data_IF_015131350342
#
_entry.id   IF_015131350342
#
_cell.length_a   1.000
_cell.length_b   1.000
_cell.length_c   1.000
_cell.angle_alpha   90.00
_cell.angle_beta   90.00
_cell.angle_gamma   90.00
#
_symmetry.space_group_name_H-M   'P 1'
#
loop_
_entity.id
_entity.type
_entity.pdbx_description
1 polymer ?
#
# COMPACT_ATOMS: atom_id res chain seq x y z
N UNK A 1 30.11 -29.91 15.39
CA UNK A 1 29.83 -30.97 14.46
C UNK A 1 29.89 -30.89 12.97
N UNK A 2 30.19 -31.33 12.02
CA UNK A 2 30.68 -31.15 10.94
C UNK A 2 32.47 -30.99 9.93
N UNK A 3 33.06 -31.19 10.82
CA UNK A 3 34.63 -31.59 10.53
C UNK A 3 34.70 -32.85 9.48
N UNK A 4 34.23 -33.77 9.72
CA UNK A 4 34.26 -35.43 9.18
C UNK A 4 33.71 -34.75 7.65
N UNK A 5 32.46 -34.21 7.48
CA UNK A 5 31.78 -33.74 6.04
C UNK A 5 32.72 -32.90 5.33
N UNK A 6 33.09 -31.77 6.09
CA UNK A 6 33.98 -30.81 5.42
C UNK A 6 35.43 -31.18 4.87
N UNK A 7 35.99 -32.39 5.87
CA UNK A 7 36.99 -33.30 5.19
C UNK A 7 36.83 -33.58 3.85
N UNK A 8 35.68 -34.34 3.94
CA UNK A 8 35.36 -35.42 2.76
C UNK A 8 34.72 -34.35 1.67
N UNK A 9 34.50 -33.34 1.69
CA UNK A 9 33.78 -32.16 0.87
C UNK A 9 35.08 -31.68 0.34
N UNK A 10 36.16 -31.59 0.92
CA UNK A 10 37.14 -30.70 0.29
C UNK A 10 37.20 -29.33 0.87
N UNK A 11 36.29 -29.16 2.19
CA UNK A 11 36.19 -27.51 2.22
C UNK A 11 37.19 -27.12 3.22
N UNK A 12 37.66 -25.90 3.05
CA UNK A 12 39.23 -25.28 3.82
C UNK A 12 38.16 -24.96 5.08
N UNK A 13 39.29 -25.30 5.66
CA UNK A 13 39.10 -25.36 7.53
C UNK A 13 39.68 -24.98 8.02
N UNK A 14 39.70 -23.88 8.76
CA UNK A 14 40.56 -22.44 9.39
C UNK A 14 40.46 -23.02 11.11
N UNK A 15 41.18 -21.93 11.78
CA UNK A 15 41.02 -21.86 13.60
C UNK A 15 40.70 -19.95 13.95
N UNK A 16 39.85 -19.81 14.55
CA UNK A 16 39.42 -19.01 14.50
C UNK A 16 40.19 -18.51 15.73
N UNK A 17 39.97 -16.93 16.42
CA UNK A 17 41.32 -16.08 17.34
C UNK A 17 40.74 -16.54 18.88
N UNK A 18 39.97 -17.93 18.70
CA UNK A 18 39.76 -18.69 19.83
C UNK A 18 40.02 -20.44 19.83
N UNK A 19 40.95 -20.55 18.76
CA UNK A 19 41.29 -21.93 18.47
C UNK A 19 40.22 -22.52 17.92
N UNK A 20 39.10 -22.35 18.03
CA UNK A 20 38.05 -22.98 17.45
C UNK A 20 37.90 -23.12 15.95
N UNK A 21 37.29 -24.16 15.39
CA UNK A 21 37.25 -24.74 13.75
C UNK A 21 36.43 -23.94 13.37
N UNK A 22 36.91 -23.25 12.07
CA UNK A 22 35.39 -23.03 11.48
C UNK A 22 35.91 -23.03 9.73
N UNK A 23 34.99 -22.65 9.01
CA UNK A 23 34.69 -23.86 7.49
C UNK A 23 35.06 -22.29 6.60
N UNK A 24 35.09 -22.53 5.78
CA UNK A 24 35.06 -21.58 4.37
C UNK A 24 34.59 -22.42 3.61
N UNK A 25 33.31 -23.01 3.36
CA UNK A 25 32.90 -23.42 2.33
C UNK A 25 32.44 -22.34 1.03
N UNK A 26 32.67 -22.79 -0.19
CA UNK A 26 32.35 -21.57 -1.37
C UNK A 26 30.93 -21.37 -1.47
N UNK A 27 30.72 -19.95 -1.61
CA UNK A 27 29.52 -19.72 -2.32
C UNK A 27 29.10 -20.29 -3.64
N UNK A 28 27.45 -20.49 -3.43
CA UNK A 28 27.07 -21.43 -4.00
C UNK A 28 26.63 -20.66 -5.46
N UNK A 29 27.25 -19.07 -5.89
CA UNK A 29 27.11 -17.77 -6.98
C UNK A 29 27.96 -17.68 -7.32
N UNK A 30 29.08 -17.20 -6.36
CA UNK A 30 30.39 -16.50 -7.46
C UNK A 30 31.29 -17.40 -6.90
N UNK A 31 31.26 -18.51 -5.90
CA UNK A 31 32.49 -19.43 -5.49
C UNK A 31 33.39 -18.73 -4.74
N UNK A 32 33.02 -17.69 -4.06
CA UNK A 32 33.83 -16.74 -2.64
C UNK A 32 33.97 -17.53 -1.57
N UNK A 33 34.79 -18.21 -0.66
CA UNK A 33 34.98 -18.66 0.03
C UNK A 33 34.22 -18.01 1.33
N UNK A 34 33.08 -18.71 1.85
CA UNK A 34 32.50 -18.06 3.12
C UNK A 34 32.93 -18.47 4.38
N UNK A 35 32.89 -17.42 5.71
CA UNK A 35 32.89 -17.64 6.77
C UNK A 35 32.02 -18.36 7.32
N UNK A 36 32.55 -19.47 7.76
CA UNK A 36 31.01 -20.23 9.04
C UNK A 36 31.34 -20.60 9.88
N UNK A 37 30.95 -20.95 11.18
CA UNK A 37 31.38 -21.70 11.99
C UNK A 37 30.48 -23.11 12.26
N UNK A 38 30.07 -23.25 11.83
CA UNK A 38 29.57 -24.99 11.23
C UNK A 38 29.53 -25.21 10.16
N UNK A 39 29.79 -26.29 9.18
CA UNK A 39 29.53 -26.93 8.36
C UNK A 39 28.83 -27.73 7.96
N UNK A 40 27.21 -27.79 7.43
CA UNK A 40 26.62 -28.67 7.04
C UNK A 40 26.60 -28.76 5.35
N UNK A 41 26.83 -30.49 4.79
CA UNK A 41 26.53 -30.99 3.87
C UNK A 41 25.11 -30.74 3.42
N UNK A 42 25.13 -30.26 1.74
CA UNK A 42 24.05 -29.83 0.88
C UNK A 42 23.54 -28.44 1.58
N UNK A 43 23.92 -27.92 2.57
CA UNK A 43 23.34 -26.53 2.73
C UNK A 43 24.54 -25.03 1.90
N UNK A 44 23.34 -24.59 1.14
CA UNK A 44 23.55 -23.74 0.28
C UNK A 44 24.18 -22.27 0.82
N UNK A 45 25.51 -22.29 0.80
CA UNK A 45 26.58 -20.78 1.46
C UNK A 45 26.34 -19.93 -0.05
N UNK A 46 26.14 -18.57 1.01
CA UNK A 46 25.93 -17.32 -0.10
C UNK A 46 27.04 -16.73 0.62
N UNK A 47 28.42 -15.74 0.13
CA UNK A 47 28.55 -14.97 0.59
C UNK A 47 28.10 -13.37 0.78
N UNK A 48 28.51 -12.63 1.68
CA UNK A 48 27.88 -11.36 2.21
C UNK A 48 27.04 -10.26 0.65
N UNK A 49 28.04 -10.55 -0.29
CA UNK A 49 27.64 -9.87 -1.89
C UNK A 49 26.66 -10.12 -2.40
N UNK A 50 26.91 -11.88 -2.51
CA UNK A 50 26.15 -12.63 -3.26
C UNK A 50 24.39 -11.89 -2.49
N UNK A 51 24.36 -12.44 -0.94
CA UNK A 51 23.33 -12.10 -0.36
C UNK A 51 22.87 -10.56 -0.63
N UNK A 52 23.61 -9.76 -0.45
CA UNK A 52 23.21 -8.18 -0.82
C UNK A 52 22.47 -8.29 -2.21
N UNK A 53 22.73 -8.52 -2.85
CA UNK A 53 22.45 -8.55 -4.63
C UNK A 53 21.01 -9.68 -4.64
N UNK A 54 20.95 -10.41 -4.19
CA UNK A 54 19.65 -11.07 -4.58
C UNK A 54 18.80 -10.77 -3.53
N UNK A 55 19.21 -9.66 -2.34
CA UNK A 55 17.96 -8.87 -1.71
C UNK A 55 17.76 -7.45 -2.51
N UNK A 56 18.55 -6.63 -3.26
CA UNK A 56 18.32 -6.27 -4.12
C UNK A 56 17.13 -6.44 -5.45
N UNK A 57 17.52 -7.28 -6.13
CA UNK A 57 16.95 -7.76 -7.35
C UNK A 57 15.74 -8.32 -6.69
N UNK A 58 15.20 -8.64 -5.29
CA UNK A 58 13.64 -8.95 -4.72
C UNK A 58 13.61 -7.86 -4.54
N UNK A 59 13.65 -6.79 -4.46
CA UNK A 59 13.23 -5.29 -3.87
C UNK A 59 12.79 -5.05 -4.79
N UNK A 60 14.15 -5.03 -6.54
CA UNK A 60 13.70 -4.48 -7.34
C UNK A 60 12.22 -5.01 -8.36
N UNK A 61 12.59 -6.19 -8.27
CA UNK A 61 11.44 -7.19 -8.51
C UNK A 61 9.96 -7.01 -8.29
N UNK A 62 10.39 -6.77 -6.84
CA UNK A 62 8.58 -6.50 -6.02
C UNK A 62 8.30 -5.22 -6.14
N UNK A 63 8.99 -4.08 -6.75
CA UNK A 63 8.86 -2.79 -7.04
C UNK A 63 8.41 -2.52 -8.16
N UNK A 64 8.48 -3.36 -9.59
CA UNK A 64 8.03 -3.34 -10.49
C UNK A 64 7.16 -4.03 -10.61
N UNK A 65 6.84 -5.21 -10.19
CA UNK A 65 5.43 -5.85 -9.89
C UNK A 65 4.36 -5.30 -9.03
N UNK A 66 4.92 -4.48 -8.18
CA UNK A 66 4.07 -3.54 -7.64
C UNK A 66 3.31 -2.01 -8.38
N UNK A 67 4.61 -1.79 -9.54
CA UNK A 67 4.28 -0.88 -10.22
C UNK A 67 2.92 -0.91 -11.55
N UNK A 68 3.25 -2.76 -11.89
CA UNK A 68 2.66 -3.35 -13.07
C UNK A 68 1.12 -3.10 -12.17
N UNK A 69 1.11 -3.77 -10.68
CA UNK A 69 -0.09 -3.73 -10.08
C UNK A 69 -0.98 -2.78 -10.19
N UNK A 70 -0.92 -1.35 -9.85
CA UNK A 70 -1.24 -0.27 -9.47
C UNK A 70 -1.33 0.74 -11.16
N UNK A 71 -0.62 0.10 -11.81
CA UNK A 71 -0.74 0.50 -13.53
C UNK A 71 -2.26 -0.26 -13.83
N UNK A 72 -1.97 -1.68 -13.47
CA UNK A 72 -3.44 -2.23 -14.04
C UNK A 72 -5.19 -1.60 -13.46
N UNK A 73 -4.65 -1.21 -11.99
CA UNK A 73 -5.82 -0.95 -11.12
C UNK A 73 -6.18 0.75 -11.80
N UNK A 74 -5.13 1.70 -12.13
CA UNK A 74 -5.21 2.75 -13.04
C UNK A 74 -6.32 2.54 -14.14
N UNK A 75 -5.95 1.34 -15.35
CA UNK A 75 -6.61 1.15 -16.24
C UNK A 75 -8.46 0.77 -16.34
N UNK A 76 -8.16 -0.41 -14.74
CA UNK A 76 -9.11 -0.50 -14.70
C UNK A 76 -10.41 0.52 -14.09
N UNK A 77 -10.03 1.43 -13.43
CA UNK A 77 -10.41 2.74 -13.29
C UNK A 77 -11.27 3.48 -14.86
N UNK A 78 -10.09 3.92 -15.08
CA UNK A 78 -10.48 4.71 -16.71
C UNK A 78 -11.65 3.67 -17.49
N UNK A 79 -11.39 2.20 -17.50
CA UNK A 79 -12.19 1.45 -17.91
C UNK A 79 -13.77 1.09 -17.62
N UNK A 80 -13.89 1.13 -16.08
CA UNK A 80 -15.19 1.78 -15.59
C UNK A 80 -15.62 2.86 -15.44
N UNK A 81 -14.65 3.66 -15.30
CA UNK A 81 -15.46 5.47 -15.69
C UNK A 81 -16.07 5.80 -17.40
N UNK A 82 -15.31 5.01 -18.21
CA UNK A 82 -15.28 4.97 -19.80
C UNK A 82 -16.67 4.70 -19.82
N UNK A 83 -17.59 3.96 -18.68
CA UNK A 83 -18.73 2.98 -19.30
C UNK A 83 -20.33 3.95 -18.56
N UNK A 84 -19.60 4.80 -17.81
CA UNK A 84 -20.91 6.05 -17.29
C UNK A 84 -20.42 7.14 -17.64
N UNK A 85 -19.26 7.80 -17.87
CA UNK A 85 -19.63 9.25 -18.62
C UNK A 85 -18.04 9.05 -19.51
N UNK A 86 -18.08 10.21 -20.69
CA UNK A 86 -16.94 10.35 -21.47
C UNK A 86 -15.53 10.52 -20.60
N UNK A 87 -14.56 9.88 -20.97
CA UNK A 87 -13.51 9.78 -20.35
C UNK A 87 -12.89 10.49 -21.31
N UNK A 88 -12.50 11.34 -21.79
CA UNK A 88 -11.74 13.01 -22.60
C UNK A 88 -12.39 14.05 -21.59
N UNK A 89 -13.13 14.26 -20.42
CA UNK A 89 -13.12 15.38 -19.48
C UNK A 89 -12.32 14.68 -18.34
N UNK A 90 -11.17 13.35 -18.47
CA UNK A 90 -10.47 12.97 -17.70
C UNK A 90 -9.33 13.10 -17.91
N UNK A 91 -8.75 13.53 -18.78
CA UNK A 91 -7.46 13.55 -19.56
C UNK A 91 -6.56 14.44 -18.66
N UNK A 92 -6.96 15.54 -18.12
CA UNK A 92 -5.75 16.16 -17.46
C UNK A 92 -5.79 15.61 -16.12
N UNK A 93 -7.07 14.85 -15.18
CA UNK A 93 -6.93 13.94 -14.16
C UNK A 93 -6.29 12.32 -14.20
N UNK A 94 -6.37 12.06 -15.42
CA UNK A 94 -5.13 10.63 -15.68
C UNK A 94 -3.91 11.00 -15.68
N UNK A 95 -3.43 12.18 -16.08
CA UNK A 95 -2.17 12.69 -16.52
C UNK A 95 -1.61 12.63 -14.42
N UNK A 96 -2.42 13.52 -13.99
CA UNK A 96 -2.03 13.98 -12.44
C UNK A 96 -1.86 12.86 -11.56
N UNK A 97 -3.47 11.37 -11.58
CA UNK A 97 -2.58 10.13 -11.13
C UNK A 97 -1.66 9.66 -11.49
N UNK A 98 -1.36 9.28 -12.57
CA UNK A 98 -0.15 8.82 -13.31
C UNK A 98 0.98 9.39 -12.54
N UNK A 99 1.62 10.73 -12.43
CA UNK A 99 2.29 11.30 -12.15
C UNK A 99 2.10 10.56 -11.06
N UNK A 100 1.60 10.54 -9.87
CA UNK A 100 1.35 10.17 -8.18
C UNK A 100 1.20 8.78 -8.21
N UNK A 101 1.30 7.67 -9.23
CA UNK A 101 1.03 6.48 -8.82
C UNK A 101 1.89 5.55 -8.01
N UNK A 102 3.16 6.11 -8.53
CA UNK A 102 3.93 5.18 -7.76
C UNK A 102 4.75 5.92 -6.74
N UNK A 103 3.62 7.07 -5.91
CA UNK A 103 3.93 6.86 -4.24
C UNK A 103 3.77 5.96 -3.51
N UNK A 104 4.44 6.05 -2.57
CA UNK A 104 4.05 4.63 -1.54
C UNK A 104 2.89 4.83 -0.77
N UNK A 105 2.02 3.98 -0.41
CA UNK A 105 0.72 3.61 -0.01
C UNK A 105 -0.25 4.52 -0.70
N UNK A 106 0.00 5.37 -1.52
CA UNK A 106 -0.80 5.70 -2.77
C UNK A 106 -1.76 4.65 -3.30
N UNK A 107 -3.06 4.82 -3.68
CA UNK A 107 -3.91 3.83 -4.26
C UNK A 107 -3.96 2.61 -3.86
N UNK A 108 -4.85 2.30 -2.85
CA UNK A 108 -4.77 0.33 -2.54
C UNK A 108 -6.17 0.07 -3.48
N UNK A 109 -6.97 0.57 -3.84
CA UNK A 109 -8.32 0.32 -4.84
C UNK A 109 -8.01 0.99 -5.89
N UNK A 110 -9.16 0.00 -7.28
CA UNK A 110 -9.71 0.74 -8.27
C UNK A 110 -10.48 1.66 -8.15
N UNK A 111 -11.49 1.51 -6.72
CA UNK A 111 -12.12 2.75 -6.49
C UNK A 111 -11.77 4.03 -6.03
N UNK A 112 -10.44 3.86 -4.98
CA UNK A 112 -9.83 4.71 -4.75
C UNK A 112 -9.45 6.16 -5.85
N UNK A 113 -8.93 4.84 -7.30
CA UNK A 113 -8.31 5.95 -8.34
C UNK A 113 -9.32 6.57 -9.11
N UNK A 114 -10.76 5.89 -9.13
CA UNK A 114 -11.79 6.29 -9.50
C UNK A 114 -12.41 7.88 -9.03
N UNK A 115 -12.52 7.73 -7.45
CA UNK A 115 -12.52 9.04 -6.36
C UNK A 115 -11.63 9.81 -6.99
N UNK A 116 -10.20 9.62 -6.90
CA UNK A 116 -9.52 10.71 -7.16
C UNK A 116 -9.55 11.36 -8.41
N UNK A 117 -9.56 10.64 -9.60
CA UNK A 117 -10.03 11.21 -11.03
C UNK A 117 -11.23 12.28 -11.34
N UNK A 118 -12.23 11.64 -10.26
CA UNK A 118 -13.67 12.95 -9.78
C UNK A 118 -13.13 13.43 -9.24
N UNK A 119 -12.81 13.58 -7.99
CA UNK A 119 -11.98 15.04 -7.14
C UNK A 119 -10.96 16.17 -7.81
N UNK A 120 -10.27 15.52 -9.12
CA UNK A 120 -9.77 16.56 -9.64
C UNK A 120 -10.43 16.83 -11.11
N UNK A 121 -10.85 16.28 -11.38
CA UNK A 121 -11.94 16.74 -13.02
C UNK A 121 -13.22 17.33 -12.50
N UNK A 122 -13.78 17.73 -10.93
CA UNK A 122 -14.47 18.65 -10.54
C UNK A 122 -13.19 19.76 -10.02
N UNK A 123 -11.94 19.82 -9.57
CA UNK A 123 -11.23 20.83 -9.28
C UNK A 123 -11.89 21.03 -8.14
N UNK A 124 -11.48 19.60 -7.19
CA UNK A 124 -11.86 20.02 -5.69
C UNK A 124 -10.49 19.50 -5.15
N UNK A 125 -10.17 20.22 -4.00
CA UNK A 125 -9.15 20.19 -3.35
C UNK A 125 -9.03 18.80 -2.41
N UNK A 126 -8.30 18.14 -2.64
CA UNK A 126 -8.63 16.93 -1.41
C UNK A 126 -6.91 16.19 -1.44
N UNK A 127 -6.53 15.75 -0.06
CA UNK A 127 -5.28 15.42 0.29
C UNK A 127 -5.05 13.62 0.34
N UNK A 128 -4.75 12.72 0.07
CA UNK A 128 -5.03 11.12 0.07
C UNK A 128 -3.78 10.80 1.11
N UNK A 129 -4.69 9.67 1.58
CA UNK A 129 -3.69 9.12 2.93
C UNK A 129 -3.16 9.84 3.99
N UNK A 130 -3.96 10.34 4.75
CA UNK A 130 -3.74 11.75 5.55
C UNK A 130 -3.47 10.62 7.23
N UNK A 131 -2.12 10.91 7.56
CA UNK A 131 -2.14 10.06 8.67
C UNK A 131 -3.01 10.87 9.90
N UNK A 132 -3.95 11.03 11.07
CA UNK A 132 -4.24 11.20 11.89
C UNK A 132 -4.04 10.32 13.27
N UNK A 133 -3.23 10.66 13.78
CA UNK A 133 -2.58 9.89 15.15
C UNK A 133 -2.10 8.48 14.30
N UNK A 134 -3.23 7.19 15.13
CA UNK A 134 -2.40 5.86 14.30
C UNK A 134 -3.04 5.35 13.21
N UNK A 135 -4.25 6.28 12.70
CA UNK A 135 -5.23 5.82 11.61
C UNK A 135 -4.69 6.50 10.04
N UNK A 136 -5.24 6.22 9.01
CA UNK A 136 -4.86 6.39 7.53
C UNK A 136 -6.38 7.07 7.31
N UNK A 137 -6.69 7.94 7.12
CA UNK A 137 -8.12 8.22 6.11
C UNK A 137 -7.49 8.43 4.56
N UNK A 138 -8.41 7.73 4.11
CA UNK A 138 -8.38 7.77 2.39
C UNK A 138 -8.21 9.05 1.67
N UNK A 139 -9.32 10.10 2.15
CA UNK A 139 -9.26 11.77 1.10
C UNK A 139 -9.62 12.63 2.35
N UNK A 140 -9.20 13.63 2.64
CA UNK A 140 -9.15 15.25 3.24
C UNK A 140 -9.86 15.65 2.22
N UNK A 141 -11.19 16.45 2.12
CA UNK A 141 -11.71 17.36 1.53
C UNK A 141 -11.86 18.90 2.54
N UNK A 142 -10.90 19.60 2.30
CA UNK A 142 -10.87 20.79 3.14
C UNK A 142 -11.83 21.64 3.24
N UNK A 143 -12.40 21.74 2.12
CA UNK A 143 -12.99 22.77 1.61
C UNK A 143 -14.76 22.23 1.94
N UNK A 144 -14.65 21.21 1.82
CA UNK A 144 -16.17 20.75 2.48
C UNK A 144 -16.11 20.47 4.11
N UNK A 145 -15.24 19.99 4.49
CA UNK A 145 -14.77 19.56 5.89
C UNK A 145 -15.18 18.55 6.31
N UNK A 146 -14.54 17.74 4.80
CA UNK A 146 -15.04 15.89 4.60
C UNK A 146 -13.89 15.18 4.91
N UNK A 147 -13.98 14.37 5.91
CA UNK A 147 -12.98 13.19 5.88
C UNK A 147 -13.85 12.13 5.19
N UNK A 148 -13.16 11.62 4.06
CA UNK A 148 -14.03 10.58 3.17
C UNK A 148 -13.27 9.12 3.18
N UNK A 149 -13.80 8.12 3.21
CA UNK A 149 -13.41 6.77 3.54
C UNK A 149 -13.86 5.94 1.97
N UNK A 150 -13.19 4.96 1.69
CA UNK A 150 -13.72 4.03 0.39
C UNK A 150 -13.64 2.79 1.05
N UNK A 151 -15.24 2.39 1.58
CA UNK A 151 -15.45 1.36 1.94
C UNK A 151 -15.31 -0.04 1.57
N UNK A 152 -14.80 -0.72 1.36
CA UNK A 152 -15.04 -2.56 0.79
C UNK A 152 -16.36 -3.19 1.81
N UNK A 153 -16.65 -4.50 1.42
CA UNK A 153 -17.90 -5.11 1.87
C UNK A 153 -17.76 -4.95 2.92
N UNK A 154 -18.50 -4.07 4.14
CA UNK A 154 -18.48 -4.59 5.74
C UNK A 154 -18.92 -5.90 6.55
N UNK A 155 -17.99 -6.26 6.14
CA UNK A 155 -17.67 -7.64 7.49
C UNK A 155 -18.52 -7.47 8.57
N UNK A 156 -19.72 -7.65 9.29
CA UNK A 156 -20.68 -7.04 10.38
C UNK A 156 -19.98 -8.22 11.56
N UNK A 157 -19.11 -7.65 12.39
CA UNK A 157 -19.34 -8.50 13.95
C UNK A 157 -19.67 -7.04 14.52
N UNK A 158 -20.47 -7.03 16.15
CA UNK A 158 -20.74 -5.91 16.72
C UNK A 158 -19.49 -5.32 17.43
N UNK A 159 -18.27 -5.39 17.69
CA UNK A 159 -17.04 -5.75 17.97
C UNK A 159 -16.74 -4.42 17.24
N UNK A 160 -17.13 -4.86 15.80
CA UNK A 160 -16.27 -3.89 14.94
C UNK A 160 -16.67 -2.43 14.62
N UNK A 161 -18.11 -2.61 14.80
CA UNK A 161 -19.07 -1.24 14.92
C UNK A 161 -18.58 -0.13 15.91
N UNK A 162 -18.06 -0.92 17.04
CA UNK A 162 -17.92 -0.06 17.87
C UNK A 162 -16.78 0.53 18.00
N UNK A 163 -15.37 -0.18 17.67
CA UNK A 163 -14.34 0.14 17.21
C UNK A 163 -14.21 1.28 15.97
N UNK A 164 -14.90 1.08 14.78
CA UNK A 164 -15.10 2.04 14.02
C UNK A 164 -15.91 3.31 14.36
N UNK A 165 -16.61 3.07 15.31
CA UNK A 165 -17.23 4.53 15.89
C UNK A 165 -16.37 5.41 16.95
N UNK A 166 -15.74 4.54 17.50
CA UNK A 166 -14.82 5.13 17.81
C UNK A 166 -13.63 5.97 17.23
N UNK A 167 -12.95 5.14 16.23
CA UNK A 167 -12.31 5.73 15.31
C UNK A 167 -12.85 6.85 14.72
N UNK A 168 -13.39 6.95 14.05
CA UNK A 168 -14.52 7.96 13.28
C UNK A 168 -14.48 9.12 14.05
N UNK A 169 -14.72 9.17 15.99
CA UNK A 169 -14.89 10.16 16.54
C UNK A 169 -13.52 10.60 17.02
N UNK A 170 -12.31 9.90 17.11
CA UNK A 170 -10.99 10.68 17.46
C UNK A 170 -10.87 11.11 16.19
N UNK A 171 -10.70 10.90 15.00
CA UNK A 171 -10.40 11.13 13.44
C UNK A 171 -10.99 12.67 13.54
N UNK A 172 -12.23 13.10 13.74
CA UNK A 172 -13.09 13.86 13.74
C UNK A 172 -13.03 15.35 14.96
N UNK A 173 -13.04 14.42 16.09
CA UNK A 173 -12.32 15.07 17.10
C UNK A 173 -11.40 16.10 16.51
N UNK A 174 -10.05 15.44 16.10
CA UNK A 174 -9.14 15.77 15.52
C UNK A 174 -9.06 17.05 14.43
N UNK A 175 -9.87 16.87 13.65
CA UNK A 175 -9.71 17.67 12.17
C UNK A 175 -10.46 18.81 13.13
N UNK A 176 -10.96 18.55 14.14
CA UNK A 176 -11.74 19.86 15.04
C UNK A 176 -13.14 20.23 14.36
N UNK A 177 -14.17 21.37 14.84
CA UNK A 177 -15.22 21.76 14.53
C UNK A 177 -15.81 21.62 12.86
N UNK A 178 -17.00 21.26 13.05
CA UNK A 178 -17.90 21.11 11.46
C UNK A 178 -16.93 20.38 10.61
N UNK A 179 -16.29 19.55 10.90
CA UNK A 179 -16.14 18.01 10.34
C UNK A 179 -16.69 17.08 10.22
N UNK A 180 -16.94 16.43 9.37
CA UNK A 180 -17.90 15.18 9.26
C UNK A 180 -17.16 14.05 8.78
N UNK A 181 -17.37 12.54 9.18
CA UNK A 181 -16.94 11.56 8.25
C UNK A 181 -18.22 10.79 7.29
N UNK A 182 -17.53 10.52 6.58
CA UNK A 182 -18.65 10.40 5.11
C UNK A 182 -18.14 8.89 4.48
N UNK A 183 -18.53 8.02 5.13
CA UNK A 183 -18.08 6.52 3.88
C UNK A 183 -18.99 6.18 3.28
N UNK A 184 -18.28 5.86 1.78
CA UNK A 184 -18.80 5.53 0.52
C UNK A 184 -18.19 4.50 0.19
N UNK A 185 -19.49 3.51 0.09
CA UNK A 185 -19.17 2.12 -0.36
C UNK A 185 -18.61 1.94 -1.83
N UNK A 186 -17.78 0.68 -2.19
CA UNK A 186 -17.29 0.24 -3.79
C UNK A 186 -18.40 0.66 -4.37
N UNK A 187 -19.43 -0.63 -3.96
CA UNK A 187 -20.44 -0.67 -5.21
C UNK A 187 -21.60 0.88 -5.48
N UNK A 188 -20.85 1.72 -4.38
CA UNK A 188 -21.66 3.03 -4.81
C UNK A 188 -20.70 3.96 -5.97
N UNK A 189 -19.73 3.56 -5.56
CA UNK A 189 -18.67 4.31 -6.79
C UNK A 189 -18.61 3.67 -7.94
N UNK A 190 -18.54 1.79 -8.05
CA UNK A 190 -18.65 1.38 -9.27
C UNK A 190 -20.17 1.67 -10.19
N UNK A 191 -21.16 2.05 -9.28
CA UNK A 191 -22.55 2.34 -9.48
C UNK A 191 -22.59 3.67 -10.51
N UNK A 192 -22.04 4.99 -9.78
CA UNK A 192 -22.04 6.12 -10.75
C UNK A 192 -20.78 6.86 -9.80
N UNK A 193 -19.29 7.19 -10.15
CA UNK A 193 -18.36 7.96 -9.45
C UNK A 193 -19.03 9.46 -9.03
N UNK A 194 -19.47 9.52 -10.78
CA UNK A 194 -19.61 11.35 -11.20
C UNK A 194 -21.07 12.01 -9.98
N UNK A 195 -21.59 10.71 -9.29
CA UNK A 195 -22.48 11.43 -7.74
C UNK A 195 -22.40 11.53 -6.83
N UNK A 196 -20.70 11.49 -7.08
CA UNK A 196 -19.54 11.40 -5.95
C UNK A 196 -19.97 12.73 -4.41
N UNK A 197 -19.44 14.06 -5.38
CA UNK A 197 -20.06 15.43 -4.81
C UNK A 197 -21.32 15.59 -4.61
N UNK A 198 -22.42 15.23 -5.37
CA UNK A 198 -23.45 15.32 -5.03
C UNK A 198 -24.06 14.22 -4.20
N UNK A 199 -23.81 13.27 -3.74
CA UNK A 199 -23.40 12.50 -2.61
C UNK A 199 -23.05 13.11 -1.68
N UNK A 200 -21.88 13.38 -1.02
CA UNK A 200 -21.59 14.22 0.28
C UNK A 200 -22.13 15.48 0.39
N UNK A 201 -22.67 16.03 -0.82
CA UNK A 201 -23.31 17.29 -0.14
C UNK A 201 -24.65 16.71 0.41
N UNK A 202 -25.36 15.90 -0.46
CA UNK A 202 -26.88 15.16 0.03
C UNK A 202 -26.74 15.06 1.87
N UNK A 203 -25.69 14.25 2.39
CA UNK A 203 -25.55 14.20 3.55
C UNK A 203 -25.17 15.03 4.28
N UNK A 204 -24.23 15.81 3.71
CA UNK A 204 -24.28 16.96 4.70
C UNK A 204 -25.63 17.55 4.90
N UNK A 205 -26.31 17.77 4.22
CA UNK A 205 -27.42 18.70 3.98
C UNK A 205 -28.33 18.29 5.21
N UNK A 206 -28.52 17.08 4.71
CA UNK A 206 -29.54 15.69 5.65
C UNK A 206 -29.04 16.37 6.80
N UNK A 207 -27.90 15.98 7.55
CA UNK A 207 -27.39 15.96 8.48
C UNK A 207 -27.08 17.04 9.72
N UNK A 208 -26.99 18.48 8.80
CA UNK A 208 -27.19 19.74 8.94
C UNK A 208 -28.96 19.87 9.46
N UNK A 209 -30.03 19.22 8.73
CA UNK A 209 -31.27 19.27 9.13
C UNK A 209 -31.39 18.84 10.20
N UNK A 210 -31.18 17.65 10.36
CA UNK A 210 -31.14 16.98 11.73
C UNK A 210 -30.70 17.76 13.32
N UNK A 211 -29.51 18.32 12.77
CA UNK A 211 -28.64 19.01 14.39
C UNK A 211 -29.63 20.16 14.55
N UNK A 212 -30.08 21.03 13.66
CA UNK A 212 -30.96 22.56 13.80
C UNK A 212 -32.75 21.84 14.00
#
# INVERSE_FOLDING_TARGET
>A
MGWHEAIEDGITIGKDGRDSNCYYPLCHICDTPVYSWTYTRGTKYTCKDCRAELVRQAREEGEVISTDKKQMKLQNAIKRISKITGIEHYKDAIRLVEESLNKTGWYQSTEEIMVALELIRRNVKAFHQVKIFDYSVDFILPEMKVALEIDGKIYHGKDRQNYERIRDEVIINKLGDGWEMIRITTDNINKNVTKLIPGINAVLKSRKLLRG
#
